data_IF_061283962385
#
_entry.id   IF_061283962385
#
_cell.length_a   1.000
_cell.length_b   1.000
_cell.length_c   1.000
_cell.angle_alpha   90.00
_cell.angle_beta   90.00
_cell.angle_gamma   90.00
#
_symmetry.space_group_name_H-M   'P 1'
#
loop_
_entity.id
_entity.type
_entity.pdbx_description
1 polymer ?
#
# COMPACT_ATOMS: atom_id res chain seq x y z
N UNK A 1 10.84 10.55 7.54
CA UNK A 1 9.48 9.85 7.73
C UNK A 1 9.40 9.35 9.17
N UNK A 2 8.22 9.22 9.52
CA UNK A 2 8.05 8.72 10.94
C UNK A 2 7.24 8.12 11.24
N UNK A 3 7.40 6.81 11.93
CA UNK A 3 5.62 6.13 12.71
C UNK A 3 5.16 6.91 13.31
N UNK A 4 3.79 5.99 13.01
CA UNK A 4 2.69 6.94 13.84
C UNK A 4 2.22 5.80 15.17
N UNK A 5 1.85 5.02 14.58
CA UNK A 5 1.55 3.70 15.52
C UNK A 5 2.10 2.55 15.29
N UNK A 6 1.71 1.71 16.44
CA UNK A 6 2.26 0.19 16.63
C UNK A 6 3.47 0.01 17.08
N UNK A 7 4.24 -1.00 17.45
CA UNK A 7 5.68 -0.99 18.12
C UNK A 7 6.75 -0.40 17.92
N UNK A 8 6.69 0.47 16.39
CA UNK A 8 8.14 1.24 16.22
C UNK A 8 7.43 3.03 16.24
N UNK A 9 6.09 2.97 17.05
CA UNK A 9 5.56 4.57 17.30
C UNK A 9 6.51 5.43 17.42
N UNK A 10 6.95 7.05 16.83
CA UNK A 10 7.44 7.75 16.83
C UNK A 10 8.99 7.67 16.23
N UNK A 11 9.15 6.33 15.65
CA UNK A 11 10.28 6.12 15.50
C UNK A 11 10.74 6.82 14.17
N UNK A 12 11.87 7.54 13.81
CA UNK A 12 12.03 8.46 12.83
C UNK A 12 13.00 7.68 11.70
N UNK A 13 12.70 7.88 10.31
CA UNK A 13 14.04 7.10 9.55
C UNK A 13 14.31 7.98 8.63
N UNK A 14 15.45 8.40 8.14
CA UNK A 14 16.05 9.36 7.30
C UNK A 14 16.43 9.13 6.33
N UNK A 15 15.28 8.78 4.85
CA UNK A 15 15.61 8.30 3.73
C UNK A 15 16.90 9.20 2.61
N UNK A 16 17.76 8.54 2.16
CA UNK A 16 18.62 9.44 1.38
C UNK A 16 17.80 10.50 0.40
N UNK A 17 18.27 11.50 0.24
CA UNK A 17 17.73 12.56 -0.28
C UNK A 17 17.94 12.21 -1.67
N UNK A 18 18.27 11.67 -2.16
CA UNK A 18 18.63 11.54 -3.68
C UNK A 18 17.70 10.06 -4.52
N UNK A 19 16.79 9.83 -3.29
CA UNK A 19 15.88 8.47 -3.76
C UNK A 19 15.00 9.54 -4.44
N UNK A 20 13.98 8.61 -5.21
CA UNK A 20 13.40 9.43 -6.00
C UNK A 20 11.72 8.97 -5.70
N UNK A 21 11.45 9.34 -4.20
CA UNK A 21 10.23 9.42 -3.60
C UNK A 21 9.10 10.69 -2.93
N UNK A 22 8.39 10.49 -3.12
CA UNK A 22 6.93 11.17 -2.89
C UNK A 22 6.90 10.78 -1.27
N UNK A 23 6.88 12.41 -0.19
CA UNK A 23 6.73 12.45 0.75
C UNK A 23 4.97 12.10 0.72
N UNK A 24 4.34 11.39 1.32
CA UNK A 24 3.22 11.20 1.78
C UNK A 24 3.50 11.88 2.97
N UNK A 25 1.80 12.76 3.31
CA UNK A 25 2.54 14.25 4.92
C UNK A 25 1.78 12.80 6.06
N UNK A 26 2.28 12.92 7.01
CA UNK A 26 1.79 12.40 8.24
C UNK A 26 0.78 12.74 8.35
N UNK A 27 -0.17 13.42 8.18
CA UNK A 27 -1.94 13.53 8.33
C UNK A 27 -2.24 12.58 7.45
N UNK A 28 -1.87 12.60 6.01
CA UNK A 28 -2.41 11.73 5.08
C UNK A 28 -1.82 9.83 5.03
N UNK A 29 -1.05 9.49 5.91
CA UNK A 29 -0.47 8.33 6.03
C UNK A 29 -1.52 8.33 7.58
N UNK A 30 -1.56 9.10 8.52
CA UNK A 30 -2.32 8.82 9.67
C UNK A 30 -3.96 8.65 9.59
N UNK A 31 -4.47 9.48 8.87
CA UNK A 31 -5.88 9.60 8.10
C UNK A 31 -6.03 7.76 7.36
N UNK A 32 -5.10 7.48 6.55
CA UNK A 32 -4.68 6.40 5.97
C UNK A 32 -5.14 4.89 7.03
N UNK A 33 -4.10 5.13 7.96
CA UNK A 33 -3.85 4.00 8.98
C UNK A 33 -5.73 4.54 9.82
N UNK A 34 -6.17 5.41 10.30
CA UNK A 34 -7.15 5.52 10.93
C UNK A 34 -8.42 4.65 9.94
N UNK A 35 -8.41 4.93 9.07
CA UNK A 35 -9.26 4.26 8.37
C UNK A 35 -9.23 2.93 7.88
N UNK A 36 -8.24 2.47 7.61
CA UNK A 36 -7.99 0.89 7.58
C UNK A 36 -8.45 -0.14 9.09
N UNK A 37 -8.05 0.47 10.08
CA UNK A 37 -8.06 0.34 11.76
C UNK A 37 -9.83 0.08 11.87
N UNK A 38 -10.15 0.95 11.56
CA UNK A 38 -12.09 1.31 11.25
C UNK A 38 -12.61 -0.09 10.73
N UNK A 39 -12.02 -0.53 9.67
CA UNK A 39 -12.55 -1.72 8.55
C UNK A 39 -11.72 -2.76 8.87
N UNK A 40 -11.08 -2.89 9.08
CA UNK A 40 -10.04 -4.22 9.23
C UNK A 40 -9.12 -4.49 10.64
N UNK A 41 -9.05 -5.02 11.10
CA UNK A 41 -8.05 -5.59 12.01
C UNK A 41 -6.73 -5.53 10.94
N UNK A 42 -5.60 -5.19 11.79
CA UNK A 42 -4.62 -5.02 10.88
C UNK A 42 -3.47 -6.17 11.69
N UNK A 43 -3.38 -6.78 12.80
CA UNK A 43 -2.79 -7.69 13.68
C UNK A 43 -2.78 -8.87 12.59
N UNK A 44 -2.23 -9.51 11.76
CA UNK A 44 -1.89 -10.75 10.88
C UNK A 44 -2.44 -11.25 9.65
N UNK A 45 -2.41 -9.52 9.03
CA UNK A 45 -2.72 -9.22 7.98
C UNK A 45 -1.80 -9.70 6.76
N UNK A 46 -2.15 -10.54 5.86
CA UNK A 46 -1.28 -10.34 4.73
C UNK A 46 -1.77 -8.88 3.48
N UNK A 47 -0.15 -8.21 3.21
CA UNK A 47 -0.25 -6.75 3.13
C UNK A 47 0.96 -6.61 1.66
N UNK A 48 0.44 -6.10 0.77
CA UNK A 48 1.25 -6.13 -1.19
C UNK A 48 1.28 -4.65 -0.64
N UNK A 49 2.15 -4.22 -0.61
CA UNK A 49 2.92 -2.68 -0.90
C UNK A 49 3.68 -2.13 -2.21
N UNK A 50 2.31 -1.57 -3.03
CA UNK A 50 2.86 -1.49 -4.65
C UNK A 50 3.57 0.22 -4.92
N UNK A 51 4.59 -0.20 -5.78
CA UNK A 51 5.49 1.18 -5.06
C UNK A 51 5.67 1.33 -3.89
N UNK A 52 6.18 0.60 -3.70
CA UNK A 52 6.81 1.17 -1.67
C UNK A 52 7.16 2.23 -1.35
N UNK A 53 8.67 1.98 -2.49
CA UNK A 53 9.76 3.38 -1.85
C UNK A 53 10.59 3.01 -1.11
N UNK A 54 10.29 4.19 0.20
CA UNK A 54 11.06 3.89 1.15
C UNK A 54 10.57 2.93 2.05
N UNK A 55 9.47 2.39 2.17
CA UNK A 55 8.67 1.24 3.25
C UNK A 55 7.85 2.35 4.02
N UNK A 56 7.19 3.80 3.49
CA UNK A 56 6.55 4.41 4.37
C UNK A 56 5.19 3.57 4.68
N UNK A 57 4.63 3.08 4.07
CA UNK A 57 3.13 2.13 4.05
C UNK A 57 4.13 1.23 4.51
N UNK A 58 4.78 0.04 4.21
CA UNK A 58 5.11 -1.32 4.59
C UNK A 58 5.60 -1.35 6.19
N UNK A 59 6.66 0.12 6.92
CA UNK A 59 7.20 -0.19 8.07
C UNK A 59 5.69 0.06 9.07
N UNK A 60 4.73 0.74 8.22
CA UNK A 60 3.45 1.31 9.07
C UNK A 60 2.55 0.03 9.82
N UNK A 61 3.00 -0.87 8.37
CA UNK A 61 1.87 -2.37 8.82
C UNK A 61 2.74 -3.36 9.55
N UNK A 62 4.00 -3.12 9.31
CA UNK A 62 5.04 -4.23 10.24
C UNK A 62 5.00 -3.66 11.84
N UNK A 63 4.79 -2.22 11.77
CA UNK A 63 4.97 -1.74 13.22
C UNK A 63 3.34 -2.04 13.54
N UNK A 64 2.41 -2.32 13.13
CA UNK A 64 1.05 -2.64 13.52
C UNK A 64 0.66 -4.44 14.03
N UNK A 65 1.86 -4.91 13.45
CA UNK A 65 1.88 -6.43 13.43
C UNK A 65 1.17 -7.40 12.79
N UNK A 66 1.13 -6.55 11.28
CA UNK A 66 0.60 -7.38 10.16
C UNK A 66 1.45 -8.43 9.98
N UNK A 67 1.07 -9.45 9.56
CA UNK A 67 1.95 -11.48 9.45
C UNK A 67 3.01 -10.93 8.27
N UNK A 68 2.52 -10.82 7.18
CA UNK A 68 3.26 -10.82 6.17
C UNK A 68 3.44 -9.32 5.22
N UNK A 69 4.26 -9.03 4.84
CA UNK A 69 4.29 -7.45 3.90
C UNK A 69 5.25 -7.88 2.91
N UNK A 70 4.29 -7.65 1.27
CA UNK A 70 5.39 -8.01 -0.08
C UNK A 70 5.35 -6.69 -0.52
N UNK A 71 6.67 -5.67 -0.49
CA UNK A 71 6.44 -4.63 -1.34
C UNK A 71 7.60 -4.83 -2.16
N UNK A 72 6.81 -3.62 -3.41
CA UNK A 72 7.24 -3.66 -5.17
C UNK A 72 7.54 -2.76 -4.97
N UNK A 73 8.79 -2.11 -5.88
CA UNK A 73 9.66 -1.31 -6.33
C UNK A 73 10.66 -1.17 -7.37
N UNK A 74 10.54 -0.63 -8.03
CA UNK A 74 11.25 -0.60 -9.37
C UNK A 74 12.54 0.27 -8.81
N UNK A 75 12.92 1.23 -8.30
CA UNK A 75 13.95 1.87 -7.68
C UNK A 75 14.66 0.97 -6.77
N UNK A 76 16.29 0.79 -7.36
CA UNK A 76 17.31 -0.29 -6.59
C UNK A 76 17.52 0.52 -4.96
N UNK A 77 17.52 1.51 -5.61
CA UNK A 77 17.72 2.91 -4.15
C UNK A 77 16.89 2.77 -2.63
N UNK A 78 15.33 2.21 -3.23
CA UNK A 78 14.39 2.51 -2.41
C UNK A 78 14.10 1.25 -2.18
N UNK A 79 14.68 0.14 -2.76
CA UNK A 79 14.48 -1.26 -2.36
C UNK A 79 15.54 -1.88 -1.44
N UNK A 80 16.74 -1.11 -1.55
CA UNK A 80 17.70 -1.63 -1.09
C UNK A 80 17.83 -0.81 0.88
N UNK A 81 17.09 0.78 0.61
CA UNK A 81 16.71 1.61 1.55
C UNK A 81 16.18 0.43 3.18
N UNK A 82 14.81 -0.03 1.98
CA UNK A 82 13.69 -1.20 2.98
C UNK A 82 14.22 -2.30 2.99
N UNK A 83 14.65 -2.86 2.41
CA UNK A 83 15.75 -4.59 3.00
C UNK A 83 16.76 -3.88 3.89
N UNK A 84 17.33 -3.00 4.36
CA UNK A 84 18.24 -2.35 5.21
C UNK A 84 17.67 -1.92 6.71
N UNK A 85 16.48 -0.96 6.44
CA UNK A 85 15.53 -0.61 7.51
C UNK A 85 14.81 -2.08 8.24
N UNK A 86 14.28 -2.59 7.41
CA UNK A 86 13.61 -3.61 7.46
C UNK A 86 14.34 -4.50 9.03
N UNK A 87 15.58 -5.14 8.34
CA UNK A 87 16.37 -5.79 9.06
C UNK A 87 16.82 -5.18 10.47
N UNK A 88 17.34 -3.39 10.38
CA UNK A 88 17.51 -3.02 11.04
C UNK A 88 16.90 -3.17 12.45
N UNK A 89 15.40 -2.81 12.08
CA UNK A 89 14.26 -3.23 12.99
C UNK A 89 13.67 -4.40 13.43
N UNK A 90 14.51 -5.50 13.08
CA UNK A 90 14.19 -6.99 13.04
C UNK A 90 12.77 -7.41 12.29
N UNK A 91 12.12 -6.58 11.53
CA UNK A 91 10.89 -6.80 10.32
C UNK A 91 10.96 -7.79 9.40
N UNK A 92 11.11 -8.91 10.03
CA UNK A 92 11.48 -10.40 9.04
C UNK A 92 10.30 -10.52 8.39
N UNK A 93 8.79 -9.84 8.40
CA UNK A 93 7.76 -10.28 7.62
C UNK A 93 7.96 -9.49 6.35
N UNK A 94 8.84 -8.09 6.45
CA UNK A 94 8.72 -7.44 5.17
C UNK A 94 9.72 -8.02 4.34
N UNK A 95 8.82 -8.64 3.18
CA UNK A 95 9.62 -9.15 2.03
C UNK A 95 9.52 -8.25 0.89
N UNK A 96 11.06 -7.91 0.43
CA UNK A 96 11.50 -7.05 -0.68
C UNK A 96 11.58 -6.82 -2.04
N UNK A 97 10.81 -7.23 -3.20
CA UNK A 97 11.05 -7.22 -4.19
C UNK A 97 11.31 -6.11 -5.18
N UNK A 98 12.80 -6.16 -6.00
CA UNK A 98 12.67 -5.33 -6.89
C UNK A 98 12.19 -5.76 -8.45
N UNK A 99 10.97 -4.67 -8.80
CA UNK A 99 10.35 -5.08 -9.69
C UNK A 99 9.68 -4.10 -10.49
N UNK A 100 9.42 -4.35 -11.58
CA UNK A 100 7.74 -3.17 -12.07
C UNK A 100 6.62 -4.21 -11.62
N UNK A 101 5.75 -2.99 -10.95
CA UNK A 101 4.52 -3.40 -10.28
C UNK A 101 3.60 -4.20 -11.40
N UNK A 102 3.59 -3.41 -12.79
CA UNK A 102 2.69 -4.18 -13.69
C UNK A 102 2.86 -5.63 -13.75
N UNK A 103 4.41 -6.03 -14.14
CA UNK A 103 4.72 -7.12 -14.90
C UNK A 103 4.76 -8.10 -13.22
N UNK A 104 4.73 -7.63 -11.94
CA UNK A 104 4.96 -8.21 -11.03
C UNK A 104 3.21 -8.82 -10.90
N UNK A 105 2.22 -7.99 -10.90
CA UNK A 105 0.90 -8.05 -10.43
C UNK A 105 1.04 -8.92 -12.03
N UNK A 106 0.93 -9.21 -13.14
CA UNK A 106 0.45 -9.71 -14.56
C UNK A 106 0.94 -11.47 -13.89
N UNK A 107 1.96 -11.79 -12.98
CA UNK A 107 2.30 -13.34 -12.65
C UNK A 107 1.95 -13.71 -11.24
N UNK A 108 1.76 -12.11 -10.33
CA UNK A 108 1.59 -13.06 -8.77
C UNK A 108 0.01 -13.59 -8.99
N UNK A 109 -0.24 -14.68 -8.10
CA UNK A 109 -1.19 -15.73 -7.88
C UNK A 109 -1.33 -15.49 -6.17
N UNK A 110 -0.35 -14.84 -5.38
CA UNK A 110 -0.65 -14.82 -3.67
C UNK A 110 -2.25 -14.15 -3.89
N UNK A 111 -2.88 -14.21 -2.66
CA UNK A 111 -3.83 -13.47 -2.10
C UNK A 111 -3.52 -12.36 -1.04
N UNK A 112 -4.08 -11.42 -1.03
CA UNK A 112 -3.86 -10.39 0.13
C UNK A 112 -4.90 -9.77 0.66
N UNK A 113 -4.92 -9.70 2.03
CA UNK A 113 -6.12 -9.11 3.13
C UNK A 113 -6.08 -7.72 2.68
N UNK A 114 -4.78 -6.78 2.44
CA UNK A 114 -5.04 -5.63 1.49
C UNK A 114 -3.61 -5.21 0.65
N UNK A 115 -4.14 -4.49 -0.40
CA UNK A 115 -3.28 -4.00 -0.72
C UNK A 115 -3.41 -2.52 -0.92
N UNK A 116 -1.84 -1.73 -1.16
CA UNK A 116 -1.74 -0.18 -1.19
C UNK A 116 -0.82 0.24 -2.37
N UNK A 117 -1.57 0.88 -3.39
CA UNK A 117 -0.70 1.53 -4.23
C UNK A 117 -0.33 2.74 -4.19
N UNK A 118 0.80 3.75 -4.13
CA UNK A 118 0.97 5.01 -4.48
C UNK A 118 2.02 5.24 -5.76
N UNK A 119 1.55 4.84 -7.20
CA UNK A 119 1.95 5.40 -8.35
C UNK A 119 2.70 6.59 -8.36
N UNK A 120 3.50 6.99 -9.43
CA UNK A 120 3.86 8.18 -9.74
C UNK A 120 2.61 8.73 -10.67
N UNK A 121 2.80 9.95 -10.52
CA UNK A 121 1.42 10.77 -10.78
C UNK A 121 1.14 10.65 -12.55
N UNK A 122 2.60 10.85 -13.50
CA UNK A 122 2.98 10.96 -14.91
C UNK A 122 2.37 9.77 -15.10
N UNK A 123 2.08 8.54 -14.61
CA UNK A 123 1.44 7.40 -14.75
C UNK A 123 0.64 7.14 -15.48
N UNK A 124 0.03 7.24 -16.64
CA UNK A 124 -1.44 7.10 -16.74
C UNK A 124 -1.88 5.76 -17.06
N UNK A 125 -1.15 4.61 -16.39
CA UNK A 125 -1.36 3.82 -16.29
C UNK A 125 -2.23 3.01 -14.97
N UNK A 126 -2.70 4.05 -13.76
CA UNK A 126 -3.01 3.99 -12.76
C UNK A 126 -4.37 3.21 -12.56
N UNK A 127 -5.62 3.26 -13.24
CA UNK A 127 -6.41 2.39 -13.65
C UNK A 127 -6.33 1.34 -14.16
N UNK A 128 -5.18 0.59 -14.75
CA UNK A 128 -4.22 -0.75 -14.83
C UNK A 128 -4.14 -1.69 -13.31
N UNK A 129 -3.80 -0.57 -12.19
CA UNK A 129 -3.75 -1.68 -11.06
C UNK A 129 -4.84 -1.86 -10.35
N UNK A 130 -5.80 -1.18 -10.66
CA UNK A 130 -6.94 -2.22 -10.31
C UNK A 130 -7.78 -3.23 -11.27
N UNK A 131 -7.32 -3.23 -12.28
CA UNK A 131 -7.99 -3.77 -13.21
C UNK A 131 -7.36 -4.95 -12.91
N UNK A 132 -5.85 -5.07 -12.94
CA UNK A 132 -4.63 -5.91 -12.71
C UNK A 132 -5.43 -7.12 -11.54
N UNK A 133 -5.39 -6.58 -10.21
CA UNK A 133 -5.84 -6.67 -9.09
C UNK A 133 -7.08 -7.72 -9.46
N UNK A 134 -7.64 -7.21 -9.63
CA UNK A 134 -9.36 -8.07 -9.91
C UNK A 134 -9.23 -8.92 -10.72
N UNK A 135 -8.84 -9.00 -11.72
CA UNK A 135 -8.39 -9.95 -13.11
C UNK A 135 -7.65 -11.03 -12.50
N UNK A 136 -6.92 -10.56 -11.68
CA UNK A 136 -5.79 -11.69 -10.92
C UNK A 136 -6.23 -12.06 -9.94
N UNK A 137 -6.89 -11.63 -9.47
CA UNK A 137 -7.91 -12.32 -8.17
C UNK A 137 -7.12 -12.58 -6.80
N UNK A 138 -6.44 -11.21 -6.61
CA UNK A 138 -4.94 -11.15 -5.53
C UNK A 138 -5.77 -10.53 -3.99
N UNK A 139 -7.15 -9.75 -4.15
CA UNK A 139 -7.50 -9.75 -2.97
C UNK A 139 -8.27 -11.04 -2.28
N UNK A 140 -8.28 -11.25 -1.11
CA UNK A 140 -9.38 -12.18 -0.80
C UNK A 140 -10.48 -12.26 -0.14
N UNK A 141 -11.83 -12.82 -0.16
CA UNK A 141 -12.78 -12.32 -0.25
C UNK A 141 -13.35 -10.97 0.92
N UNK A 142 -12.46 -10.61 1.68
CA UNK A 142 -12.48 -9.15 2.55
C UNK A 142 -11.75 -8.39 2.22
N UNK A 143 -10.67 -8.79 1.58
CA UNK A 143 -9.44 -7.95 0.82
C UNK A 143 -9.66 -6.29 0.44
N UNK A 144 -9.31 -5.57 0.74
CA UNK A 144 -9.22 -4.15 0.58
C UNK A 144 -7.99 -3.73 -0.56
N UNK A 145 -8.41 -2.97 -1.73
CA UNK A 145 -7.45 -2.16 -2.38
C UNK A 145 -7.42 -0.96 -2.05
N UNK A 146 -6.38 -0.43 -1.92
CA UNK A 146 -6.17 1.53 -1.64
C UNK A 146 -5.52 1.79 -3.03
N UNK A 147 -6.11 2.58 -3.66
CA UNK A 147 -4.77 3.41 -4.35
C UNK A 147 -4.95 5.03 -4.50
N UNK A 148 -3.63 5.31 -3.95
CA UNK A 148 -3.15 6.75 -4.00
C UNK A 148 -3.37 7.62 -5.17
N UNK A 149 -3.51 8.54 -5.45
CA UNK A 149 -3.08 9.63 -6.66
C UNK A 149 -3.80 10.78 -6.00
N UNK A 150 -3.60 11.84 -7.22
CA UNK A 150 -3.97 13.08 -7.38
C UNK A 150 -5.75 13.35 -7.58
N UNK A 151 -6.17 14.41 -7.30
CA UNK A 151 -7.92 14.36 -7.77
C UNK A 151 -8.23 14.30 -9.13
N UNK A 152 -7.49 14.62 -9.88
CA UNK A 152 -7.87 14.97 -11.36
C UNK A 152 -8.14 13.46 -11.62
N UNK A 153 -7.24 12.26 -11.10
CA UNK A 153 -7.92 10.86 -11.66
C UNK A 153 -9.46 10.58 -11.37
N UNK A 154 -9.78 10.02 -12.20
CA UNK A 154 -10.87 9.72 -11.93
C UNK A 154 -10.94 7.87 -12.11
N UNK A 155 -11.16 7.01 -11.07
CA UNK A 155 -11.05 6.09 -10.94
C UNK A 155 -12.65 5.21 -10.29
N UNK A 156 -13.93 6.22 -10.79
CA UNK A 156 -15.32 5.82 -9.93
C UNK A 156 -15.43 4.65 -10.72
N UNK A 157 -15.31 4.50 -11.77
CA UNK A 157 -16.00 3.87 -13.05
C UNK A 157 -15.46 2.15 -12.98
N UNK A 158 -14.66 2.26 -11.78
CA UNK A 158 -14.35 1.21 -12.20
C UNK A 158 -14.99 -0.08 -10.83
N UNK A 159 -15.83 -1.42 -11.42
CA UNK A 159 -16.81 -2.11 -10.64
C UNK A 159 -16.70 -1.96 -9.54
N UNK A 160 -15.69 -2.51 -8.92
CA UNK A 160 -14.96 -2.45 -7.77
C UNK A 160 -14.92 -1.51 -6.85
N UNK A 161 -15.56 -0.45 -7.26
CA UNK A 161 -14.95 1.12 -6.79
C UNK A 161 -16.02 1.15 -5.51
N UNK A 162 -15.31 1.30 -4.46
CA UNK A 162 -16.40 1.70 -3.07
C UNK A 162 -16.92 2.95 -3.14
N UNK A 163 -15.49 3.91 -2.46
CA UNK A 163 -15.56 4.86 -2.18
C UNK A 163 -14.14 5.85 -2.07
N UNK A 164 -13.86 6.91 -2.41
CA UNK A 164 -12.62 8.06 -2.64
C UNK A 164 -12.73 8.79 -1.25
N UNK A 165 -11.14 8.99 -0.54
CA UNK A 165 -11.77 9.74 0.54
C UNK A 165 -10.23 11.45 0.19
N UNK A 166 -10.76 12.20 0.65
CA UNK A 166 -9.26 13.21 0.17
C UNK A 166 -8.32 14.07 0.99
N UNK A 167 -7.62 13.83 1.49
CA UNK A 167 -6.94 14.38 2.67
C UNK A 167 -5.42 15.30 2.16
N UNK A 168 -6.23 16.43 2.08
CA UNK A 168 -4.47 17.50 1.60
C UNK A 168 -4.91 17.36 0.19
N UNK A 169 -3.31 17.14 -0.38
CA UNK A 169 -3.13 16.55 -1.88
C UNK A 169 -3.29 15.56 -2.45
N UNK A 170 -2.97 14.18 -1.42
CA UNK A 170 -3.69 13.15 -1.33
C UNK A 170 -5.28 12.47 -1.59
N UNK A 171 -5.47 11.50 -2.82
CA UNK A 171 -6.50 11.30 -2.63
C UNK A 171 -6.68 9.59 -2.63
N UNK A 172 -7.41 9.17 -1.57
CA UNK A 172 -7.27 7.69 -1.66
C UNK A 172 -8.66 6.89 -2.27
N UNK A 173 -8.28 6.08 -3.01
CA UNK A 173 -9.85 5.75 -3.69
C UNK A 173 -9.69 4.29 -3.54
N UNK A 174 -10.80 3.75 -2.60
CA UNK A 174 -11.12 2.57 -1.89
C UNK A 174 -11.70 0.90 -2.73
N UNK A 175 -11.08 0.27 -2.97
CA UNK A 175 -11.95 -0.77 -3.83
C UNK A 175 -12.09 -2.34 -3.46
N UNK A 176 -13.85 -2.97 -3.40
CA UNK A 176 -13.47 -4.56 -2.24
C UNK A 176 -14.25 -5.33 -3.76
N UNK A 177 -14.66 -6.58 -3.15
CA UNK A 177 -14.86 -7.46 -3.57
C UNK A 177 -16.75 -7.73 -3.69
N UNK A 178 -17.27 -7.14 -4.83
CA UNK A 178 -18.82 -6.98 -4.73
C UNK A 178 -19.78 -7.90 -3.78
N UNK A 179 -19.20 -9.36 -3.61
CA UNK A 179 -20.04 -10.36 -3.07
C UNK A 179 -20.14 -10.34 -1.19
N UNK A 180 -19.14 -9.86 -0.86
CA UNK A 180 -18.83 -9.42 0.60
C UNK A 180 -19.65 -8.29 1.12
N UNK A 181 -20.94 -8.36 0.46
CA UNK A 181 -21.96 -7.41 0.97
C UNK A 181 -23.75 -8.13 0.67
N UNK A 182 -23.57 -9.03 1.02
CA UNK A 182 -24.88 -9.98 1.56
C UNK A 182 -25.59 -10.84 2.38
N UNK A 183 -24.85 -10.55 3.64
CA UNK A 183 -25.40 -11.22 4.90
C UNK A 183 -25.50 -10.04 5.93
N UNK A 184 -26.60 -9.83 5.95
CA UNK A 184 -27.28 -9.18 6.99
C UNK A 184 -28.85 -9.07 6.16
#
# INVERSE_FOLDING_TARGET
MRIIGGTLKGRRFNPPKNLPVRPTTDMAKEALFNIIQNKVDIEGLNVLDLFSGTGNISLEFASRNAAKITSVDLNYGCVNYLKNTAKECNLNQIKVTKGNVFKFLSTETAQYDFIFADPPYDISKIPDIARLVFERNLLTENGILVVEHQSLQNLEGHPNFVEKRKYGYSTFSFFENKNSSNNI
#
